data_IF_870376940005
#
_entry.id   IF_870376940005
#
_cell.length_a   1.000
_cell.length_b   1.000
_cell.length_c   1.000
_cell.angle_alpha   90.00
_cell.angle_beta   90.00
_cell.angle_gamma   90.00
#
_symmetry.space_group_name_H-M   'P 1'
#
loop_
_entity.id
_entity.type
_entity.pdbx_description
1 polymer ?
#
# COMPACT_ATOMS: atom_id res chain seq x y z
N UNK A 1 -15.75 -30.16 -6.13
CA UNK A 1 -14.26 -29.29 -6.90
C UNK A 1 -13.89 -28.02 -7.23
N UNK A 2 -15.06 -26.97 -6.86
CA UNK A 2 -15.25 -25.56 -7.52
C UNK A 2 -15.30 -24.85 -6.40
N UNK A 3 -15.34 -23.33 -6.05
CA UNK A 3 -14.95 -23.18 -4.86
C UNK A 3 -13.45 -22.81 -3.98
N UNK A 4 -12.73 -21.99 -5.08
CA UNK A 4 -11.80 -21.11 -4.15
C UNK A 4 -12.96 -19.81 -3.83
N UNK A 5 -13.00 -20.00 -2.70
CA UNK A 5 -13.88 -18.62 -1.69
C UNK A 5 -13.60 -17.32 -2.86
N UNK A 6 -15.15 -17.42 -2.71
CA UNK A 6 -15.37 -15.91 -3.56
C UNK A 6 -15.48 -14.64 -2.96
N UNK A 7 -15.55 -15.08 -1.40
CA UNK A 7 -14.82 -13.96 -0.42
C UNK A 7 -13.16 -13.69 -0.44
N UNK A 8 -12.66 -14.90 -0.09
CA UNK A 8 -11.59 -14.75 -0.51
C UNK A 8 -10.61 -13.93 -1.38
N UNK A 9 -10.86 -13.93 -2.79
CA UNK A 9 -11.05 -13.27 -4.23
C UNK A 9 -10.87 -11.92 -3.93
N UNK A 10 -12.55 -11.38 -3.43
CA UNK A 10 -13.02 -10.15 -3.07
C UNK A 10 -11.66 -9.86 -2.42
N UNK A 11 -11.83 -10.07 -0.97
CA UNK A 11 -11.04 -9.61 -0.41
C UNK A 11 -9.34 -9.05 -1.24
N UNK A 12 -9.05 -10.10 -1.89
CA UNK A 12 -7.49 -9.95 -2.29
C UNK A 12 -7.15 -8.79 -3.66
N UNK A 13 -8.96 -8.39 -3.98
CA UNK A 13 -9.14 -7.66 -4.80
C UNK A 13 -9.51 -6.15 -4.47
N UNK A 14 -9.53 -6.03 -2.97
CA UNK A 14 -9.87 -4.71 -2.20
C UNK A 14 -8.60 -4.37 -2.05
N UNK A 15 -7.88 -5.56 -1.17
CA UNK A 15 -6.55 -4.92 -1.24
C UNK A 15 -5.18 -4.85 -2.23
N UNK A 16 -5.83 -5.14 -3.41
CA UNK A 16 -4.54 -4.55 -4.94
C UNK A 16 -5.39 -3.31 -4.79
N UNK A 17 -6.53 -2.59 -4.73
CA UNK A 17 -6.79 -1.65 -4.93
C UNK A 17 -7.00 -0.37 -3.93
N UNK A 18 -7.04 -0.55 -2.54
CA UNK A 18 -7.02 0.52 -1.39
C UNK A 18 -6.23 0.03 -0.55
N UNK A 19 -5.19 1.04 -0.09
CA UNK A 19 -4.68 1.03 1.51
C UNK A 19 -5.23 1.56 2.22
N UNK A 20 -5.80 1.35 3.66
CA UNK A 20 -6.29 1.92 4.54
C UNK A 20 -5.01 2.31 5.51
N UNK A 21 -5.82 3.53 6.63
CA UNK A 21 -4.64 3.62 7.83
C UNK A 21 -5.29 3.03 8.72
N UNK A 22 -4.64 2.10 9.52
CA UNK A 22 -4.98 1.15 10.27
C UNK A 22 -4.21 1.86 11.89
N UNK A 23 -4.59 1.38 13.10
CA UNK A 23 -4.39 1.34 14.33
C UNK A 23 -3.01 0.45 14.23
N UNK A 24 -1.66 1.20 14.76
CA UNK A 24 -0.52 0.78 14.49
C UNK A 24 -0.59 -0.68 15.77
N UNK A 25 -0.44 -1.50 15.09
CA UNK A 25 -0.84 -3.24 15.93
C UNK A 25 0.46 -3.26 17.01
N UNK A 26 1.82 -2.39 17.06
CA UNK A 26 2.83 -2.67 18.47
C UNK A 26 2.46 -1.77 18.98
N UNK A 27 1.33 -0.90 18.61
CA UNK A 27 1.14 -0.25 20.35
C UNK A 27 -0.41 -0.88 20.77
N UNK A 28 -0.01 -0.51 22.51
CA UNK A 28 -1.26 -0.62 23.41
C UNK A 28 -1.52 0.83 23.79
N UNK A 29 -2.59 0.67 23.93
CA UNK A 29 -3.51 2.03 24.31
C UNK A 29 -3.42 1.54 26.31
N UNK A 30 -3.20 3.11 27.04
CA UNK A 30 -3.45 2.84 28.05
C UNK A 30 -3.52 4.26 28.65
N UNK A 31 -4.55 4.35 29.79
CA UNK A 31 -5.36 5.46 30.69
C UNK A 31 -4.88 5.35 31.79
N UNK A 32 -4.52 6.71 32.55
CA UNK A 32 -3.96 6.28 33.85
C UNK A 32 -5.53 7.22 34.49
N UNK A 33 -5.39 7.22 35.94
CA UNK A 33 -6.38 7.37 37.04
C UNK A 33 -6.85 8.88 36.69
N UNK A 34 -6.47 10.10 36.21
CA UNK A 34 -6.27 11.24 35.96
C UNK A 34 -7.09 11.72 34.39
N UNK A 35 -7.22 10.28 33.82
CA UNK A 35 -7.65 10.50 32.64
C UNK A 35 -6.70 10.80 31.44
N UNK A 36 -5.19 10.52 31.68
CA UNK A 36 -4.41 10.80 30.74
C UNK A 36 -4.03 9.60 29.88
N UNK A 37 -4.28 9.87 28.44
CA UNK A 37 -3.85 8.63 27.73
C UNK A 37 -2.88 8.72 26.97
N UNK A 38 -1.66 7.62 26.59
CA UNK A 38 -0.63 7.39 26.42
C UNK A 38 -0.66 6.18 25.69
N UNK A 39 0.08 5.77 24.73
CA UNK A 39 0.65 4.48 23.38
C UNK A 39 2.02 3.91 23.99
N UNK A 40 1.91 3.04 24.27
CA UNK A 40 3.30 2.11 24.48
C UNK A 40 3.97 1.08 23.29
N UNK A 41 4.85 1.17 22.38
CA UNK A 41 5.33 0.64 21.42
C UNK A 41 6.13 -0.68 22.19
N UNK A 42 5.07 -1.69 22.20
CA UNK A 42 5.82 -3.32 23.01
C UNK A 42 6.86 -4.11 22.90
N UNK A 43 7.52 -3.54 21.34
CA UNK A 43 8.78 -4.09 20.69
C UNK A 43 9.84 -3.11 20.81
N UNK A 44 9.77 -1.58 20.86
CA UNK A 44 10.73 -0.76 21.21
C UNK A 44 11.02 -0.17 22.13
N UNK A 45 9.84 -0.21 23.25
CA UNK A 45 9.52 0.71 24.47
C UNK A 45 9.19 2.17 24.06
N UNK A 46 8.71 2.94 22.73
CA UNK A 46 8.54 4.12 22.40
C UNK A 46 7.25 4.55 23.20
N UNK A 47 6.99 5.52 24.07
CA UNK A 47 5.89 6.03 24.51
C UNK A 47 5.45 7.10 23.69
N UNK A 48 3.76 7.15 23.27
CA UNK A 48 2.98 8.50 22.19
C UNK A 48 2.57 8.63 23.03
N UNK A 49 1.89 10.26 23.19
CA UNK A 49 1.08 10.98 23.62
C UNK A 49 0.62 11.59 23.06
N UNK A 50 -0.68 11.69 22.45
CA UNK A 50 -1.99 12.56 21.80
C UNK A 50 -2.26 11.51 20.89
N UNK A 51 -2.39 11.65 20.04
CA UNK A 51 -2.94 10.99 18.71
C UNK A 51 -2.74 9.36 18.57
N UNK A 52 -3.53 8.75 18.30
CA UNK A 52 -3.74 6.90 17.97
C UNK A 52 -2.64 7.18 17.54
N UNK A 53 -1.51 6.32 17.22
CA UNK A 53 -0.37 6.06 16.30
C UNK A 53 -0.96 5.02 15.24
N UNK A 54 -1.07 5.65 13.86
CA UNK A 54 -1.28 4.82 12.75
C UNK A 54 -0.33 4.40 11.89
N UNK A 55 -0.53 3.46 10.74
CA UNK A 55 0.23 2.61 10.00
C UNK A 55 -0.50 3.01 9.06
N UNK A 56 -0.05 3.13 7.54
CA UNK A 56 -0.72 2.71 6.64
C UNK A 56 -0.16 1.43 6.05
N UNK A 57 -1.15 1.06 5.77
CA UNK A 57 -1.79 -0.39 5.16
C UNK A 57 -0.71 -0.75 3.57
N UNK A 58 -0.52 -1.60 3.08
CA UNK A 58 0.27 -2.01 1.69
C UNK A 58 -0.82 -2.50 0.97
N UNK A 59 -0.84 -2.18 -0.81
CA UNK A 59 -1.52 -2.58 -1.62
C UNK A 59 -0.85 -4.03 -1.67
N UNK A 60 -1.67 -5.08 -1.87
CA UNK A 60 -2.05 -6.51 -1.71
C UNK A 60 -1.67 -7.26 -0.74
N UNK A 61 -1.45 -8.85 -0.68
CA UNK A 61 -1.30 -9.21 0.56
C UNK A 61 -0.45 -10.67 0.49
N UNK A 62 -0.85 -12.03 1.33
CA UNK A 62 -0.10 -13.13 1.65
C UNK A 62 -1.47 -14.08 1.17
N UNK A 63 -1.67 -14.96 0.32
CA UNK A 63 -2.06 -16.08 0.23
C UNK A 63 -1.43 -17.82 0.63
N UNK A 64 -1.60 -17.86 2.21
CA UNK A 64 -0.80 -18.98 2.43
C UNK A 64 -1.58 -19.89 3.02
N UNK A 65 -2.77 -20.40 2.08
CA UNK A 65 -3.81 -21.68 2.81
C UNK A 65 -2.87 -22.82 1.86
N UNK A 66 -3.51 -24.31 2.30
CA UNK A 66 -3.10 -25.48 1.99
C UNK A 66 -3.24 -25.59 0.56
N UNK A 67 -2.21 -26.83 0.07
CA UNK A 67 -1.82 -26.75 -1.27
C UNK A 67 -2.58 -27.52 -1.82
N UNK A 68 -3.25 -27.00 -2.93
CA UNK A 68 -4.69 -27.45 -3.95
C UNK A 68 -5.65 -26.46 -4.00
N UNK A 69 -5.24 -25.72 -3.02
CA UNK A 69 -6.73 -24.69 -2.84
C UNK A 69 -7.16 -23.96 -4.48
N UNK A 70 -6.48 -23.80 -5.42
CA UNK A 70 -6.48 -23.14 -6.52
C UNK A 70 -5.55 -21.64 -6.27
N UNK A 71 -4.94 -21.63 -5.74
CA UNK A 71 -3.52 -19.97 -5.63
C UNK A 71 -3.48 -19.48 -7.25
N UNK A 72 -3.06 -20.96 -7.54
CA UNK A 72 -2.56 -20.39 -8.93
C UNK A 72 -3.78 -19.83 -10.20
N UNK A 73 -5.25 -20.02 -9.84
CA UNK A 73 -5.95 -19.76 -10.30
C UNK A 73 -6.58 -18.58 -10.13
N UNK A 74 -6.12 -18.20 -8.07
CA UNK A 74 -6.56 -17.14 -8.10
C UNK A 74 -5.86 -16.07 -8.30
N UNK A 75 -4.45 -16.23 -8.36
CA UNK A 75 -3.25 -14.77 -8.44
C UNK A 75 -3.92 -14.79 -10.39
N UNK A 76 -3.47 -15.50 -11.28
CA UNK A 76 -4.32 -15.55 -12.46
C UNK A 76 -5.21 -14.48 -12.61
N UNK A 77 -6.47 -14.92 -11.81
CA UNK A 77 -8.04 -14.07 -11.61
C UNK A 77 -7.80 -12.91 -11.37
N UNK A 78 -6.61 -12.68 -10.31
CA UNK A 78 -6.24 -11.11 -9.78
C UNK A 78 -5.54 -10.23 -10.98
N UNK A 79 -4.58 -10.73 -11.78
CA UNK A 79 -3.56 -10.29 -12.63
C UNK A 79 -4.65 -9.84 -13.79
N UNK A 80 -5.69 -10.96 -14.30
CA UNK A 80 -6.43 -10.47 -15.07
C UNK A 80 -7.35 -9.28 -14.97
N UNK A 81 -7.82 -9.13 -13.97
CA UNK A 81 -8.83 -8.06 -12.83
C UNK A 81 -8.45 -6.71 -12.59
N UNK A 82 -7.24 -6.78 -12.42
CA UNK A 82 -6.05 -5.70 -12.10
C UNK A 82 -5.27 -5.34 -13.34
N UNK A 83 -5.42 -5.96 -14.46
CA UNK A 83 -4.86 -5.54 -15.77
C UNK A 83 -5.06 -4.22 -16.39
N UNK A 84 -4.00 -3.29 -16.20
CA UNK A 84 -4.10 -1.81 -16.52
C UNK A 84 -3.96 -1.15 -15.32
N UNK A 85 -3.85 -1.50 -13.98
CA UNK A 85 -3.39 -0.94 -13.02
C UNK A 85 -2.10 -0.29 -12.69
N UNK A 86 -1.75 0.16 -12.38
CA UNK A 86 0.05 1.40 -11.75
C UNK A 86 -0.92 1.19 -10.36
N UNK A 87 0.30 0.84 -9.88
CA UNK A 87 0.83 0.57 -8.56
C UNK A 87 0.81 2.09 -7.92
N UNK A 88 0.49 2.52 -6.38
CA UNK A 88 1.03 3.83 -6.26
C UNK A 88 2.38 3.86 -5.97
N UNK A 89 2.56 5.00 -5.84
CA UNK A 89 3.77 5.51 -5.66
C UNK A 89 4.22 5.78 -4.24
N UNK A 90 5.31 5.06 -3.20
CA UNK A 90 5.41 5.46 -1.86
C UNK A 90 5.69 6.62 -1.90
N UNK A 91 5.07 7.43 -0.92
CA UNK A 91 4.86 8.60 -0.47
C UNK A 91 6.35 9.13 -0.34
N UNK A 92 6.74 10.46 -1.04
CA UNK A 92 8.15 11.33 -1.23
C UNK A 92 8.92 10.67 -1.98
N UNK A 93 8.71 9.51 -2.87
CA UNK A 93 9.68 9.38 -4.50
C UNK A 93 8.94 9.68 -5.37
N UNK A 94 9.99 9.64 -6.04
CA UNK A 94 9.89 10.31 -7.86
C UNK A 94 9.58 9.16 -8.48
N UNK A 95 9.03 9.01 -9.79
CA UNK A 95 9.29 7.64 -10.75
C UNK A 95 10.00 8.29 -11.74
N UNK A 96 11.37 7.64 -12.10
CA UNK A 96 12.00 7.95 -12.85
C UNK A 96 12.02 7.11 -14.47
N UNK A 97 10.89 7.78 -15.14
CA UNK A 97 10.81 7.13 -16.44
C UNK A 97 11.86 6.88 -17.69
N UNK A 98 11.61 5.75 -18.32
CA UNK A 98 12.86 5.27 -19.10
C UNK A 98 12.14 5.10 -20.28
N UNK A 99 12.19 5.07 -21.45
CA UNK A 99 11.50 4.54 -22.91
C UNK A 99 12.48 3.32 -23.21
N UNK A 100 11.79 2.12 -22.94
CA UNK A 100 12.00 0.71 -23.41
C UNK A 100 11.35 0.20 -24.69
N UNK A 101 12.46 0.52 -25.68
CA UNK A 101 12.18 0.59 -27.02
C UNK A 101 10.91 1.56 -27.59
N UNK A 102 10.81 2.08 -29.29
CA UNK A 102 10.21 2.99 -29.66
C UNK A 102 8.54 3.41 -28.98
N UNK A 103 8.31 2.00 -28.09
CA UNK A 103 6.61 1.66 -27.80
C UNK A 103 6.28 1.31 -26.57
N UNK A 104 7.20 1.64 -25.66
CA UNK A 104 6.85 1.07 -24.26
C UNK A 104 8.04 2.29 -23.57
N UNK A 105 7.16 2.65 -22.61
CA UNK A 105 7.34 3.64 -21.61
C UNK A 105 7.25 2.66 -20.12
N UNK A 106 8.24 2.67 -19.44
CA UNK A 106 8.71 1.73 -18.31
C UNK A 106 9.43 2.77 -16.85
N UNK A 107 8.25 2.95 -15.83
CA UNK A 107 9.07 3.63 -14.80
C UNK A 107 9.65 3.16 -13.58
N UNK A 108 10.30 3.35 -13.03
CA UNK A 108 11.07 2.37 -11.81
C UNK A 108 11.32 3.58 -11.18
N UNK A 109 11.36 3.57 -9.81
CA UNK A 109 11.63 4.47 -8.24
C UNK A 109 12.24 3.98 -7.56
N UNK A 110 13.32 4.32 -6.99
CA UNK A 110 14.59 3.86 -5.87
C UNK A 110 13.37 4.17 -4.45
N UNK A 111 14.13 3.23 -3.52
CA UNK A 111 13.71 3.73 -1.80
C UNK A 111 15.13 3.98 -1.42
N UNK A 112 15.64 5.54 -0.60
CA UNK A 112 16.65 5.34 0.14
C UNK A 112 16.37 4.93 1.41
N UNK A 113 17.11 3.67 2.02
CA UNK A 113 16.83 2.93 3.37
C UNK A 113 17.10 4.14 4.60
N UNK A 114 17.46 5.27 4.12
CA UNK A 114 17.58 6.61 5.32
C UNK A 114 16.65 7.43 5.69
N UNK A 115 15.41 7.31 4.99
CA UNK A 115 14.21 8.11 5.41
C UNK A 115 12.68 7.00 5.51
N UNK A 116 13.13 5.70 5.91
CA UNK A 116 11.95 4.99 6.58
C UNK A 116 11.66 5.50 8.17
N UNK A 117 11.56 6.40 8.18
CA UNK A 117 11.13 7.45 9.77
C UNK A 117 9.76 7.32 9.98
N UNK A 118 9.26 6.42 10.91
CA UNK A 118 7.91 7.09 11.08
C UNK A 118 7.31 8.15 11.97
N UNK A 119 5.92 8.52 11.24
CA UNK A 119 5.54 9.47 10.89
C UNK A 119 5.46 10.41 11.77
N UNK A 120 5.80 11.40 10.75
CA UNK A 120 5.98 12.97 10.98
C UNK A 120 5.87 13.99 9.99
N UNK A 121 5.08 14.52 10.41
CA UNK A 121 4.77 16.31 9.75
C UNK A 121 5.20 16.25 8.23
N UNK A 122 4.00 16.62 7.43
CA UNK A 122 4.28 17.38 6.28
C UNK A 122 4.92 18.71 5.98
N UNK A 123 6.44 18.59 5.62
CA UNK A 123 7.36 19.93 5.18
C UNK A 123 7.06 19.81 3.83
N UNK A 124 6.23 21.13 3.47
CA UNK A 124 5.96 21.18 1.68
C UNK A 124 6.91 21.55 0.96
N UNK A 125 7.88 20.68 0.66
CA UNK A 125 8.92 20.74 -0.49
C UNK A 125 7.83 21.25 -2.10
N UNK A 126 7.45 22.09 -2.39
CA UNK A 126 6.88 22.14 -3.60
C UNK A 126 8.47 22.24 -4.90
N UNK A 127 8.36 21.22 -5.71
CA UNK A 127 9.47 21.55 -6.87
C UNK A 127 8.25 20.69 -7.99
N UNK A 128 8.47 21.53 -8.74
CA UNK A 128 7.39 21.95 -10.38
C UNK A 128 7.91 20.68 -10.97
N UNK A 129 7.04 19.77 -11.20
CA UNK A 129 7.03 18.36 -12.37
C UNK A 129 5.93 19.01 -12.80
N UNK A 130 5.98 18.73 -14.57
CA UNK A 130 4.51 19.02 -15.49
C UNK A 130 3.96 18.20 -15.73
N UNK A 131 2.92 18.26 -15.83
CA UNK A 131 1.46 18.11 -15.98
C UNK A 131 1.61 17.15 -17.46
N UNK A 132 1.83 16.20 -17.09
CA UNK A 132 1.35 15.24 -18.05
C UNK A 132 -0.09 14.54 -18.10
N UNK A 133 -0.85 14.97 -19.30
CA UNK A 133 -2.37 15.15 -19.14
C UNK A 133 -2.90 13.00 -18.91
N UNK A 134 -3.52 12.91 -18.20
CA UNK A 134 -4.46 11.93 -18.03
C UNK A 134 -5.40 11.45 -19.46
N UNK A 135 -4.83 10.80 -20.51
CA UNK A 135 -5.83 10.49 -21.64
C UNK A 135 -6.41 8.91 -21.32
N UNK A 136 -7.64 9.07 -20.98
CA UNK A 136 -8.35 7.83 -21.22
C UNK A 136 -8.02 6.79 -22.48
N UNK A 137 -7.41 5.32 -21.76
CA UNK A 137 -7.27 4.38 -22.49
C UNK A 137 -8.60 3.55 -22.32
N UNK A 138 -9.78 4.43 -22.94
CA UNK A 138 -10.87 3.41 -23.71
C UNK A 138 -11.03 3.68 -25.08
N UNK A 139 -10.35 3.55 -26.56
CA UNK A 139 -11.07 3.05 -27.48
C UNK A 139 -9.74 2.38 -28.38
N UNK A 140 -9.56 1.24 -28.77
CA UNK A 140 -9.60 0.68 -30.25
C UNK A 140 -10.30 -0.55 -29.98
N UNK A 141 -11.24 -1.36 -30.92
CA UNK A 141 -11.97 -2.04 -31.52
C UNK A 141 -12.37 -3.02 -30.25
#
# INVERSE_FOLDING_TARGET
MLFVDLEFRTWLLQRERDSEYLPQPLFMDFLTEDGFAFYINTVSGETVTGSVPTVRDFCGGMSCDEPGLGKTITALSLILKTRGTMAELPDGVQVIWCNHNADHRCGYYELNGGTITSGGTLSNRRVVGHHARRDNFHRLN
#
